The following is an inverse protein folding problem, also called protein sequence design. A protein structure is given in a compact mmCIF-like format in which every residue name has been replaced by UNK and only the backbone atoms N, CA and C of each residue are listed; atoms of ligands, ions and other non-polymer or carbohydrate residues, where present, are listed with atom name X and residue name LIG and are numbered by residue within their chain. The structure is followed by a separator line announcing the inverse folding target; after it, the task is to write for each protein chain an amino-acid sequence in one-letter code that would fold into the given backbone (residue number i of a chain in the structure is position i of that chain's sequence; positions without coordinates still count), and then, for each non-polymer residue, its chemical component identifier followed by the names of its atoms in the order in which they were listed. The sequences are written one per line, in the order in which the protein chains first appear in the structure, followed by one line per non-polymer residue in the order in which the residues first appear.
data_IF_205382947793
#
_entry.id   IF_205382947793
#
_cell.length_a   1.000
_cell.length_b   1.000
_cell.length_c   1.000
_cell.angle_alpha   90.00
_cell.angle_beta   90.00
_cell.angle_gamma   90.00
#
_symmetry.space_group_name_H-M   'P 1'
#
loop_
_entity.id
_entity.type
_entity.pdbx_description
1 polymer ?
#
# COMPACT_ATOMS: atom_id res chain seq x y z
N UNK A 1 -3.45 17.22 5.12
CA UNK A 1 -4.97 16.70 4.08
C UNK A 1 -5.62 17.42 5.05
N UNK A 2 -6.49 17.77 4.04
CA UNK A 2 -8.06 18.02 4.44
C UNK A 2 -8.88 17.87 3.12
N UNK A 3 -9.97 17.48 3.19
CA UNK A 3 -10.69 17.17 2.30
C UNK A 3 -11.31 17.45 2.20
N UNK A 4 -12.41 18.45 1.54
CA UNK A 4 -13.18 19.56 1.34
C UNK A 4 -15.20 18.76 1.52
N UNK A 5 -15.20 18.22 2.81
CA UNK A 5 -16.34 17.48 2.67
C UNK A 5 -16.38 17.60 4.64
N UNK A 6 -18.21 18.15 4.07
CA UNK A 6 -18.31 18.22 5.94
C UNK A 6 -17.84 17.28 6.82
N UNK A 7 -18.05 17.16 8.20
CA UNK A 7 -18.45 16.16 8.69
C UNK A 7 -19.39 15.14 9.21
N UNK A 8 -19.16 13.88 8.81
CA UNK A 8 -20.68 13.07 8.93
C UNK A 8 -21.37 12.96 7.58
N UNK A 9 -20.27 12.92 6.54
CA UNK A 9 -21.09 13.71 5.27
C UNK A 9 -21.21 11.97 4.61
N UNK A 10 -20.18 11.01 4.30
CA UNK A 10 -20.07 10.17 3.56
C UNK A 10 -20.42 9.10 4.42
N UNK A 11 -20.83 7.53 3.83
CA UNK A 11 -21.06 5.91 3.88
C UNK A 11 -19.91 5.39 4.19
N UNK A 12 -18.68 5.66 3.19
CA UNK A 12 -17.54 4.92 2.86
C UNK A 12 -16.48 5.58 2.45
N UNK A 13 -15.08 5.40 3.16
CA UNK A 13 -13.64 5.87 2.37
C UNK A 13 -13.34 4.59 2.13
N UNK A 14 -12.93 4.57 0.63
CA UNK A 14 -11.93 3.26 0.24
C UNK A 14 -10.77 4.03 -0.12
N UNK A 15 -9.91 3.29 -0.10
CA UNK A 15 -8.05 3.04 -0.26
C UNK A 15 -7.72 1.76 -1.15
N UNK A 16 -7.39 1.97 -1.95
CA UNK A 16 -6.64 0.93 -2.65
C UNK A 16 -4.83 1.13 -2.47
N UNK A 17 -3.79 0.50 -2.01
CA UNK A 17 -2.82 0.98 -1.97
C UNK A 17 -1.82 2.02 -2.13
N UNK A 18 -2.87 3.38 -1.37
CA UNK A 18 -2.38 4.69 -1.66
C UNK A 18 -1.42 5.15 -0.41
N UNK A 19 -2.05 4.14 0.96
CA UNK A 19 -1.50 4.59 2.32
C UNK A 19 0.09 4.86 2.11
N UNK A 20 0.66 3.42 1.32
CA UNK A 20 2.09 3.92 1.49
C UNK A 20 2.68 4.75 0.95
N UNK A 21 2.14 5.82 0.14
CA UNK A 21 2.48 7.23 -0.68
C UNK A 21 2.60 7.97 0.49
N UNK A 22 1.53 7.76 1.62
CA UNK A 22 1.26 8.89 2.13
C UNK A 22 2.34 8.95 3.39
N UNK A 23 3.14 10.14 3.70
CA UNK A 23 4.17 10.66 4.95
C UNK A 23 3.07 10.34 6.18
N UNK A 24 2.18 11.34 5.96
CA UNK A 24 1.35 11.10 7.23
C UNK A 24 -0.05 10.52 7.56
N UNK A 25 0.51 8.64 7.57
CA UNK A 25 -0.58 7.82 7.31
C UNK A 25 -2.38 8.53 8.32
N UNK A 26 -1.81 8.51 9.71
CA UNK A 26 -2.60 9.56 10.61
C UNK A 26 -3.46 10.13 10.48
N UNK A 27 -3.01 11.20 9.93
CA UNK A 27 -3.37 12.65 9.24
C UNK A 27 -5.07 12.21 8.57
N UNK A 28 -4.32 11.18 7.46
CA UNK A 28 -5.46 10.58 6.18
C UNK A 28 -6.23 9.85 7.18
N UNK A 29 -6.39 9.08 8.06
CA UNK A 29 -7.40 8.23 8.36
C UNK A 29 -8.03 8.95 9.53
N UNK A 30 -7.46 10.06 10.03
CA UNK A 30 -8.44 11.20 11.25
C UNK A 30 -9.04 11.98 10.25
N UNK A 31 -8.70 12.17 8.75
CA UNK A 31 -9.63 12.48 8.09
C UNK A 31 -10.72 12.08 7.52
N UNK A 32 -10.62 10.60 7.25
CA UNK A 32 -11.61 9.65 6.71
C UNK A 32 -12.82 10.01 8.73
N UNK A 33 -12.31 9.21 9.13
CA UNK A 33 -12.98 9.69 10.42
C UNK A 33 -13.54 10.29 10.60
N UNK A 34 -13.16 11.75 10.57
CA UNK A 34 -13.88 13.16 10.33
C UNK A 34 -15.24 12.89 9.36
N UNK A 35 -15.18 13.14 8.52
CA UNK A 35 -16.20 13.20 7.12
C UNK A 35 -16.75 11.44 6.91
N UNK A 36 -16.84 10.73 7.45
CA UNK A 36 -17.55 9.30 7.58
C UNK A 36 -18.62 9.88 8.64
N UNK A 37 -19.68 9.28 8.38
CA UNK A 37 -21.26 9.31 9.14
C UNK A 37 -20.88 8.00 10.17
N UNK A 38 -21.42 8.42 10.98
CA UNK A 38 -21.67 7.05 12.28
C UNK A 38 -21.87 5.83 11.39
N UNK A 39 -21.66 4.60 12.17
CA UNK A 39 -21.97 3.19 11.34
C UNK A 39 -21.11 3.23 9.90
N UNK A 40 -20.89 4.35 9.42
CA UNK A 40 -20.11 4.62 8.20
C UNK A 40 -18.42 3.56 8.23
N UNK A 41 -17.91 3.02 6.72
CA UNK A 41 -16.84 2.54 6.92
C UNK A 41 -15.49 3.01 6.50
N UNK A 42 -15.08 2.04 6.59
CA UNK A 42 -13.51 2.30 5.91
C UNK A 42 -13.11 0.97 5.52
N UNK A 43 -12.54 0.84 4.58
CA UNK A 43 -11.52 0.12 3.69
C UNK A 43 -10.91 0.16 3.05
N UNK A 44 -9.69 -0.35 3.18
CA UNK A 44 -8.17 -0.41 2.70
C UNK A 44 -7.93 -1.58 1.95
N UNK A 45 -7.07 -1.79 1.50
CA UNK A 45 -5.82 -2.43 1.11
C UNK A 45 -4.79 -1.66 0.94
N UNK A 46 -3.06 -1.96 1.34
CA UNK A 46 -2.23 -1.81 1.50
C UNK A 46 -0.76 -2.95 1.33
N UNK A 47 0.09 -2.31 0.96
CA UNK A 47 1.40 -2.74 1.11
C UNK A 47 1.83 -3.12 2.99
N UNK A 48 2.51 -4.03 3.54
CA UNK A 48 3.17 -4.11 4.47
C UNK A 48 4.29 -4.51 4.62
N UNK A 49 5.11 -4.13 5.41
CA UNK A 49 6.57 -5.24 6.22
C UNK A 49 5.95 -6.16 7.43
N UNK A 50 6.23 -7.30 7.27
CA UNK A 50 6.46 -8.55 7.90
C UNK A 50 7.54 -8.58 8.64
N UNK A 51 8.60 -8.16 8.47
CA UNK A 51 9.98 -7.59 9.54
C UNK A 51 10.58 -6.64 8.95
N UNK A 52 11.13 -5.55 9.56
CA UNK A 52 11.98 -4.32 8.87
C UNK A 52 12.58 -4.69 7.98
N UNK A 53 12.56 -3.54 6.93
CA UNK A 53 13.27 -3.54 5.90
C UNK A 53 14.79 -3.38 6.35
N UNK A 54 15.43 -3.85 5.36
CA UNK A 54 17.59 -2.88 5.28
C UNK A 54 17.06 -2.02 4.75
N UNK A 55 18.27 -1.04 5.20
CA UNK A 55 18.09 0.76 4.95
C UNK A 55 17.96 0.13 3.18
N UNK A 56 18.84 -0.28 2.96
CA UNK A 56 19.32 -0.31 1.07
C UNK A 56 17.53 -0.63 0.63
N UNK A 57 16.50 -1.37 1.40
CA UNK A 57 15.66 -1.99 0.36
C UNK A 57 14.80 -1.06 0.80
N UNK A 58 14.70 -0.10 1.47
CA UNK A 58 13.83 0.91 1.90
C UNK A 58 14.34 2.51 1.12
N UNK A 59 15.04 2.43 1.07
CA UNK A 59 15.57 3.55 -0.01
C UNK A 59 15.55 3.11 -1.50
N UNK A 60 15.55 1.97 -1.85
CA UNK A 60 15.65 1.21 -3.39
C UNK A 60 13.93 1.75 -3.32
N UNK A 61 12.95 1.52 -2.01
CA UNK A 61 11.40 1.15 -2.53
C UNK A 61 11.30 2.55 -2.44
N UNK A 62 11.85 3.73 -1.68
CA UNK A 62 11.44 4.98 -1.73
C UNK A 62 11.76 5.85 -2.94
N UNK A 63 13.13 5.43 -3.90
CA UNK A 63 13.53 6.08 -4.86
C UNK A 63 12.81 5.72 -6.17
N UNK A 64 12.55 4.42 -5.90
CA UNK A 64 11.73 4.15 -7.36
C UNK A 64 10.57 3.61 -7.26
N UNK A 65 9.86 3.93 -6.36
CA UNK A 65 8.12 3.95 -5.94
C UNK A 65 7.50 4.27 -5.09
N UNK A 66 7.81 5.62 -4.63
CA UNK A 66 8.06 6.47 -3.09
C UNK A 66 7.12 5.95 -2.29
N UNK A 67 7.60 4.32 -1.90
CA UNK A 67 7.08 4.04 -0.68
C UNK A 67 7.51 4.52 0.41
N UNK A 68 6.57 4.80 1.41
CA UNK A 68 7.17 4.97 2.65
C UNK A 68 7.16 3.72 3.67
N UNK A 69 8.31 4.03 4.60
CA UNK A 69 8.23 3.10 5.77
C UNK A 69 7.20 2.49 6.13
N UNK A 70 6.55 1.04 5.65
CA UNK A 70 5.65 0.63 5.98
C UNK A 70 6.18 -0.43 7.14
N UNK A 71 4.19 -0.25 7.56
CA UNK A 71 3.87 -0.80 8.54
C UNK A 71 3.37 -2.14 8.74
N UNK A 72 3.50 -2.87 9.51
CA UNK A 72 2.98 -4.44 10.03
C UNK A 72 1.50 -4.48 9.81
N UNK A 73 0.55 -5.32 10.04
CA UNK A 73 -0.77 -5.39 10.00
C UNK A 73 -1.01 -5.09 11.60
N UNK A 74 -0.81 -5.42 12.27
CA UNK A 74 -0.91 -4.97 14.01
C UNK A 74 -0.67 -3.31 14.11
N UNK A 75 0.23 -2.39 13.25
CA UNK A 75 0.40 -1.09 13.88
C UNK A 75 -0.42 -0.44 13.04
N UNK A 76 -1.20 -0.78 11.84
CA UNK A 76 -2.58 -0.44 11.41
C UNK A 76 -3.61 -0.26 11.55
N UNK A 77 -3.61 -1.64 12.81
CA UNK A 77 -5.05 -2.24 13.52
C UNK A 77 -5.09 -0.89 14.77
N UNK A 78 -3.88 -1.21 15.17
CA UNK A 78 -3.36 -0.02 16.86
C UNK A 78 -3.82 1.44 16.42
N UNK A 79 -3.51 2.08 14.70
CA UNK A 79 -3.30 2.97 14.77
C UNK A 79 -4.60 3.17 14.17
N UNK A 80 -5.66 2.03 13.23
CA UNK A 80 -6.77 2.89 12.88
C UNK A 80 -7.81 2.65 14.54
N UNK A 81 -7.57 1.55 15.43
CA UNK A 81 -8.51 1.62 16.53
C UNK A 81 -7.96 3.37 17.50
N UNK A 82 -6.57 3.14 17.80
CA UNK A 82 -6.62 4.56 18.50
C UNK A 82 -6.62 6.19 17.96
N UNK A 83 -7.92 6.11 16.55
CA UNK A 83 -8.38 7.19 15.91
C UNK A 83 -9.87 7.23 16.19
N UNK A 84 -10.29 5.93 16.81
CA UNK A 84 -11.96 5.55 17.67
C UNK A 84 -12.64 4.69 16.52
N UNK A 85 -12.02 4.30 15.49
CA UNK A 85 -12.32 2.66 14.69
C UNK A 85 -12.61 1.52 15.01
N UNK A 86 -13.79 1.11 14.73
CA UNK A 86 -13.71 -0.62 15.43
C UNK A 86 -13.07 -1.36 13.97
N UNK A 87 -12.32 -2.24 13.72
CA UNK A 87 -11.68 -2.86 13.11
C UNK A 87 -12.60 -3.90 13.09
N UNK A 88 -13.49 -4.39 12.02
CA UNK A 88 -13.79 -5.67 11.67
C UNK A 88 -13.29 -6.94 11.29
N UNK A 89 -12.45 -6.68 10.41
CA UNK A 89 -11.75 -7.53 9.19
C UNK A 89 -10.34 -6.63 9.14
N UNK A 90 -9.25 -8.10 9.32
CA UNK A 90 -7.56 -7.11 9.18
C UNK A 90 -7.50 -8.71 8.40
N UNK A 91 -6.95 -9.09 7.26
CA UNK A 91 -6.98 -9.89 6.04
C UNK A 91 -5.50 -10.18 5.94
N UNK A 92 -4.34 -10.39 6.12
CA UNK A 92 -3.26 -10.95 5.16
C UNK A 92 -3.33 -11.12 3.95
N UNK A 93 -3.36 -10.63 2.98
CA UNK A 93 -3.02 -10.87 1.49
C UNK A 93 -1.70 -11.13 0.76
N UNK A 94 -0.77 -11.72 1.45
CA UNK A 94 0.21 -11.85 1.15
C UNK A 94 0.60 -12.94 0.14
N UNK A 95 -0.07 -13.97 0.68
CA UNK A 95 0.01 -15.50 0.06
C UNK A 95 -1.10 -15.00 -1.15
N UNK A 96 -2.03 -14.48 -1.07
CA UNK A 96 -2.60 -14.18 -2.37
C UNK A 96 -2.21 -13.56 -3.60
N UNK A 97 -1.80 -12.74 -3.20
CA UNK A 97 -0.83 -11.79 -3.90
C UNK A 97 0.71 -11.64 -4.67
N UNK A 98 1.21 -12.96 -3.81
CA UNK A 98 2.73 -13.21 -4.51
C UNK A 98 2.64 -13.81 -5.66
N UNK A 99 1.89 -14.98 -6.01
CA UNK A 99 1.83 -15.11 -7.54
C UNK A 99 1.14 -14.27 -8.63
N UNK A 100 0.23 -13.36 -8.07
CA UNK A 100 0.01 -12.22 -9.00
C UNK A 100 0.77 -11.49 -9.63
N UNK A 101 1.57 -10.73 -8.26
CA UNK A 101 3.12 -10.06 -8.50
C UNK A 101 3.92 -11.09 -9.47
N UNK A 102 4.41 -11.99 -8.88
CA UNK A 102 5.39 -12.83 -10.01
C UNK A 102 4.66 -12.37 -11.20
N UNK A 103 3.65 -13.07 -11.80
CA UNK A 103 3.08 -13.01 -13.35
C UNK A 103 3.32 -11.60 -13.92
N UNK A 104 2.94 -10.64 -12.88
CA UNK A 104 3.05 -8.83 -13.42
C UNK A 104 4.37 -8.62 -13.48
N UNK A 105 4.90 -9.26 -12.71
CA UNK A 105 6.68 -8.56 -13.18
C UNK A 105 6.65 -9.58 -14.30
N UNK A 106 6.93 -10.85 -14.54
CA UNK A 106 7.34 -11.42 -15.97
C UNK A 106 6.65 -10.72 -17.19
N UNK A 107 5.36 -10.23 -17.40
CA UNK A 107 4.19 -9.81 -18.06
C UNK A 107 5.50 -8.10 -18.30
N UNK A 108 5.54 -7.80 -17.24
CA UNK A 108 6.31 -6.04 -17.64
C UNK A 108 8.03 -6.22 -18.09
N UNK A 109 8.42 -7.25 -17.31
CA UNK A 109 9.84 -7.63 -18.12
C UNK A 109 9.60 -7.75 -19.33
N UNK A 110 8.82 -8.98 -20.23
CA UNK A 110 8.51 -8.99 -21.39
C UNK A 110 8.44 -7.98 -22.48
N UNK A 111 7.25 -7.04 -21.13
CA UNK A 111 6.94 -5.96 -22.82
C UNK A 111 7.78 -5.01 -22.59
N UNK A 112 8.81 -4.58 -21.61
CA UNK A 112 9.60 -3.84 -21.04
C UNK A 112 11.38 -4.56 -22.38
N UNK A 113 11.40 -5.56 -22.47
CA UNK A 113 12.48 -5.75 -23.75
C UNK A 113 11.56 -6.08 -24.73
N UNK A 114 10.23 -6.21 -25.23
CA UNK A 114 9.33 -5.53 -26.72
C UNK A 114 10.06 -4.17 -27.04
N UNK A 115 9.49 -3.49 -25.94
CA UNK A 115 10.06 -1.79 -25.99
C UNK A 115 10.83 -1.45 -26.62
N UNK A 116 12.44 -2.56 -25.70
CA UNK A 116 13.91 -1.97 -26.06
C UNK A 116 13.94 -2.54 -27.45
N UNK A 117 13.71 -3.43 -27.62
CA UNK A 117 13.62 -3.91 -29.31
C UNK A 117 13.13 -2.84 -30.18
N UNK A 118 11.95 -2.58 -30.14
CA UNK A 118 11.13 -1.26 -30.77
C UNK A 118 11.92 0.14 -30.64
N UNK A 119 12.74 0.37 -30.18
CA UNK A 119 14.08 1.59 -30.01
C UNK A 119 13.16 2.64 -29.48
N UNK A 120 12.32 2.41 -28.22
CA UNK A 120 11.07 2.75 -26.96
C UNK A 120 11.80 3.12 -26.48
N UNK A 121 12.06 4.97 -25.82
CA UNK A 121 12.80 5.26 -24.95
C UNK A 121 12.09 4.43 -23.15
N UNK A 122 13.24 3.79 -22.74
CA UNK A 122 13.03 3.27 -21.70
C UNK A 122 12.88 4.38 -20.83
N UNK A 123 11.68 3.99 -19.58
CA UNK A 123 11.62 4.74 -18.60
C UNK A 123 12.31 4.51 -17.25
N UNK A 124 12.21 5.09 -15.96
CA UNK A 124 13.32 5.08 -15.17
C UNK A 124 13.56 3.44 -14.85
N UNK A 125 15.18 3.35 -14.81
CA UNK A 125 15.36 2.31 -14.31
C UNK A 125 15.90 2.05 -12.83
N UNK A 126 15.40 3.53 -12.16
CA UNK A 126 15.12 2.42 -10.79
C UNK A 126 13.78 2.00 -10.48
N UNK A 127 12.43 2.45 -10.85
CA UNK A 127 11.48 2.14 -10.61
C UNK A 127 11.64 0.17 -11.49
N UNK A 128 12.32 -0.01 -12.03
CA UNK A 128 12.81 -1.34 -12.53
C UNK A 128 13.36 -2.10 -11.90
N UNK A 129 14.50 -1.39 -11.18
CA UNK A 129 15.44 -2.33 -10.08
C UNK A 129 14.34 -2.16 -9.21
N UNK A 130 14.08 -1.48 -8.64
CA UNK A 130 12.90 -1.07 -7.71
C UNK A 130 11.55 -2.15 -7.42
N UNK A 131 11.19 -2.47 -8.74
CA UNK A 131 9.93 -3.41 -8.62
C UNK A 131 10.54 -5.00 -8.62
N UNK A 132 11.61 -4.88 -8.96
CA UNK A 132 12.11 -6.09 -9.19
C UNK A 132 12.04 -6.98 -7.56
N UNK A 133 13.15 -5.93 -6.73
CA UNK A 133 12.99 -5.95 -5.92
C UNK A 133 12.20 -5.85 -4.81
N UNK A 134 11.03 -5.40 -4.82
CA UNK A 134 9.72 -5.71 -4.46
C UNK A 134 9.34 -7.05 -4.48
N UNK A 135 8.94 -7.69 -6.14
CA UNK A 135 8.44 -8.85 -5.75
C UNK A 135 9.41 -9.87 -5.22
N UNK A 136 10.78 -9.63 -5.35
CA UNK A 136 11.12 -10.65 -4.56
C UNK A 136 10.62 -10.49 -2.93
N UNK A 137 11.37 -9.05 -2.10
CA UNK A 137 10.27 -9.27 -0.92
C UNK A 137 8.82 -9.40 -0.38
N UNK A 138 8.35 -9.84 -1.83
CA UNK A 138 7.04 -10.12 -1.38
C UNK A 138 7.03 -11.64 -1.39
N UNK A 139 7.77 -12.37 -2.44
CA UNK A 139 7.77 -13.57 -2.28
C UNK A 139 8.69 -14.48 -1.16
N UNK A 140 9.56 -13.67 -0.52
CA UNK A 140 10.56 -14.04 0.44
C UNK A 140 9.98 -13.69 1.83
N UNK A 141 8.31 -13.43 1.93
CA UNK A 141 7.23 -12.60 2.54
C UNK A 141 7.93 -11.69 3.54
N UNK A 142 8.56 -11.16 3.16
CA UNK A 142 9.41 -10.01 3.84
C UNK A 142 8.68 -8.59 4.06
N UNK A 143 7.87 -8.51 2.66
CA UNK A 143 6.71 -7.49 2.68
C UNK A 143 5.39 -8.31 2.28
N UNK A 144 4.35 -7.79 2.34
CA UNK A 144 3.24 -8.33 1.87
C UNK A 144 2.18 -7.34 1.77
N UNK A 145 0.52 -7.66 1.67
CA UNK A 145 -0.68 -6.89 1.55
C UNK A 145 -1.34 -7.24 2.33
N UNK A 146 -1.99 -6.14 2.86
CA UNK A 146 -3.21 -5.68 3.86
C UNK A 146 -4.20 -5.86 3.31
N UNK A 147 -5.55 -5.83 3.49
CA UNK A 147 -7.25 -5.40 3.60
C UNK A 147 -7.72 -5.28 5.19
N UNK A 148 -7.87 -4.35 5.40
CA UNK A 148 -8.65 -3.08 6.66
C UNK A 148 -9.41 -3.02 6.40
N UNK A 149 -10.68 -3.84 7.12
CA UNK A 149 -12.28 -3.02 6.95
C UNK A 149 -12.68 -2.68 8.51
N UNK A 150 -13.37 -1.39 8.76
CA UNK A 150 -13.58 -0.97 9.99
C UNK A 150 -14.67 0.13 9.90
N UNK A 151 -15.10 0.29 11.25
CA UNK A 151 -16.74 1.08 11.33
C UNK A 151 -16.05 2.25 12.07
N UNK A 152 -16.78 3.36 11.66
CA UNK A 152 -16.71 4.74 12.64
C UNK A 152 -17.60 4.18 13.96
#
# INVERSE_FOLDING_TARGET
MDVPLPDASIDAVISQEAFCHVADVKRALVEAFRILRTDGRLAFTDWIANEPLTADDAQLMWDGMAIQPLRSISEYCRLVEGIGFRVLSAKDLTVEWGPILKERLAMYQRLREEARQAGTPMGHDAFHQSYIRFVELIQARKMGGVRIVATK
#
